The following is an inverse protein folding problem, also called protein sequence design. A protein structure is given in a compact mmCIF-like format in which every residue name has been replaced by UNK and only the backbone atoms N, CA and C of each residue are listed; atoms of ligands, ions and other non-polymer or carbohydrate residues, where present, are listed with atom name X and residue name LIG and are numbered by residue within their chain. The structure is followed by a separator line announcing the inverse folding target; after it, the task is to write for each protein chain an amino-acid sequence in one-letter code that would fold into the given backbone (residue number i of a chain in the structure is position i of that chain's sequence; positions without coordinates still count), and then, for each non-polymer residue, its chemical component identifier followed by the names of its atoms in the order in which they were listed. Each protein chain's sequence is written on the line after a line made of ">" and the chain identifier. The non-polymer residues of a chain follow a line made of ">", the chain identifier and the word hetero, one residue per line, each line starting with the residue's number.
data_IF_209237684626
#
_entry.id   IF_209237684626
#
_cell.length_a   1.000
_cell.length_b   1.000
_cell.length_c   1.000
_cell.angle_alpha   90.00
_cell.angle_beta   90.00
_cell.angle_gamma   90.00
#
_symmetry.space_group_name_H-M   'P 1'
#
loop_
_entity.id
_entity.type
_entity.pdbx_description
1 polymer ?
#
# COMPACT_ATOMS: atom_id res chain seq x y z
N UNK A 1 -6.18 2.87 -5.23
CA UNK A 1 -6.10 1.45 -4.12
C UNK A 1 -4.83 1.32 -4.53
N UNK A 2 -4.40 0.63 -3.21
CA UNK A 2 -2.29 0.91 -2.89
C UNK A 2 -2.58 -1.17 -2.74
N UNK A 3 -3.58 -1.91 -2.88
CA UNK A 3 -3.30 -3.18 -2.42
C UNK A 3 -3.30 -3.57 -0.93
N UNK A 4 -3.58 -2.54 -0.42
CA UNK A 4 -3.49 -3.15 1.09
C UNK A 4 -5.17 -3.25 1.48
N UNK A 5 -5.36 -4.23 2.35
CA UNK A 5 -6.78 -4.84 3.03
C UNK A 5 -6.44 -5.61 4.16
N UNK A 6 -7.24 -5.07 5.19
CA UNK A 6 -8.00 -6.16 6.46
C UNK A 6 -9.34 -6.53 5.59
N UNK A 7 -9.01 -8.02 5.93
CA UNK A 7 -10.42 -9.42 5.57
C UNK A 7 -10.31 -9.65 6.96
N UNK A 8 -11.89 -10.23 6.96
CA UNK A 8 -12.17 -11.00 8.14
C UNK A 8 -11.74 -12.28 7.84
N UNK A 9 -11.77 -13.05 9.20
CA UNK A 9 -11.11 -14.43 8.44
C UNK A 9 -12.09 -15.63 8.47
N UNK A 10 -13.09 -14.65 7.78
CA UNK A 10 -13.69 -15.97 6.86
C UNK A 10 -13.86 -15.21 5.71
N UNK A 11 -12.75 -14.78 5.13
CA UNK A 11 -12.49 -14.11 4.04
C UNK A 11 -12.22 -15.30 3.02
N UNK A 12 -11.96 -16.51 3.56
CA UNK A 12 -11.74 -17.44 2.64
C UNK A 12 -12.76 -18.60 1.87
N UNK A 13 -14.03 -18.50 2.03
CA UNK A 13 -15.10 -18.74 2.18
C UNK A 13 -15.80 -17.94 0.85
N UNK A 14 -15.40 -17.04 0.76
CA UNK A 14 -15.97 -15.93 -0.24
C UNK A 14 -14.67 -16.27 -1.45
N UNK A 15 -13.75 -16.78 -1.61
CA UNK A 15 -12.06 -16.38 -2.32
C UNK A 15 -13.34 -17.62 -3.51
N UNK A 16 -13.53 -18.76 -3.02
CA UNK A 16 -14.01 -19.48 -3.84
C UNK A 16 -15.15 -18.90 -4.95
N UNK A 17 -15.69 -17.92 -4.46
CA UNK A 17 -16.64 -17.46 -5.62
C UNK A 17 -16.49 -16.15 -6.24
N UNK A 18 -15.16 -15.88 -6.54
CA UNK A 18 -14.43 -14.78 -7.33
C UNK A 18 -14.19 -15.59 -8.82
N UNK A 19 -14.83 -14.64 -9.64
CA UNK A 19 -14.77 -15.05 -11.22
C UNK A 19 -13.77 -14.51 -12.04
N UNK A 20 -13.13 -14.87 -12.41
CA UNK A 20 -11.54 -15.03 -13.66
C UNK A 20 -12.38 -13.84 -14.99
N UNK A 21 -13.85 -14.24 -15.13
CA UNK A 21 -14.44 -13.19 -16.20
C UNK A 21 -14.11 -12.14 -16.74
N UNK A 22 -12.79 -11.55 -16.70
CA UNK A 22 -12.18 -10.52 -17.44
C UNK A 22 -11.24 -10.63 -18.12
N UNK A 23 -10.71 -9.14 -18.86
CA UNK A 23 -9.91 -9.52 -20.06
C UNK A 23 -8.64 -10.24 -20.01
N UNK A 24 -8.42 -9.77 -19.18
CA UNK A 24 -6.77 -10.79 -18.33
C UNK A 24 -7.12 -12.53 -17.84
N UNK A 25 -8.88 -12.42 -17.77
CA UNK A 25 -8.77 -14.03 -17.19
C UNK A 25 -8.11 -14.63 -15.99
N UNK A 26 -8.02 -13.50 -14.93
CA UNK A 26 -7.18 -13.25 -13.74
C UNK A 26 -8.84 -13.23 -12.33
N UNK A 27 -8.21 -14.15 -11.56
CA UNK A 27 -8.74 -13.70 -10.14
C UNK A 27 -8.47 -12.33 -9.22
N UNK A 28 -9.14 -11.34 -9.07
CA UNK A 28 -9.04 -10.09 -8.66
C UNK A 28 -8.97 -10.24 -7.47
N UNK A 29 -8.45 -10.09 -6.24
CA UNK A 29 -8.87 -9.93 -4.49
C UNK A 29 -9.53 -8.95 -4.45
N UNK A 30 -9.12 -7.78 -5.21
CA UNK A 30 -10.39 -6.36 -5.15
C UNK A 30 -11.96 -7.00 -4.95
N UNK A 31 -12.18 -7.47 -6.38
CA UNK A 31 -13.84 -8.15 -6.05
C UNK A 31 -14.20 -8.64 -4.87
N UNK A 32 -13.63 -9.81 -4.47
CA UNK A 32 -13.62 -9.76 -2.78
C UNK A 32 -14.84 -8.66 -1.87
N UNK A 33 -14.27 -7.63 -2.23
CA UNK A 33 -15.17 -6.46 -1.64
C UNK A 33 -16.03 -6.38 -2.16
N UNK A 34 -16.42 -6.66 -3.54
CA UNK A 34 -17.97 -6.73 -4.24
C UNK A 34 -18.71 -7.80 -3.31
N UNK A 35 -18.12 -8.81 -2.97
CA UNK A 35 -18.66 -10.34 -2.66
C UNK A 35 -18.96 -9.85 -0.75
N UNK A 36 -18.02 -9.54 -0.44
CA UNK A 36 -18.43 -8.63 0.71
C UNK A 36 -19.39 -7.52 0.95
N UNK A 37 -19.70 -6.79 0.36
CA UNK A 37 -21.10 -5.65 -0.07
C UNK A 37 -21.77 -6.65 0.16
N UNK A 38 -22.06 -7.17 -1.07
CA UNK A 38 -23.19 -8.03 -0.89
C UNK A 38 -23.85 -9.28 -0.21
N UNK A 39 -22.64 -9.61 0.75
CA UNK A 39 -23.19 -10.38 1.94
C UNK A 39 -23.79 -9.53 3.07
N UNK A 40 -23.77 -7.89 2.89
CA UNK A 40 -24.23 -7.25 3.90
C UNK A 40 -22.95 -6.92 4.74
N UNK A 41 -21.49 -7.34 4.43
CA UNK A 41 -20.31 -6.61 5.22
C UNK A 41 -20.02 -5.14 5.02
N UNK A 42 -20.07 -4.25 6.18
CA UNK A 42 -19.27 -2.92 6.13
C UNK A 42 -17.94 -3.20 5.46
N UNK A 43 -17.61 -2.22 4.33
CA UNK A 43 -16.45 -1.90 3.95
C UNK A 43 -16.17 -0.49 4.56
N UNK A 44 -14.76 -0.28 4.78
CA UNK A 44 -14.33 1.30 5.27
C UNK A 44 -13.37 1.33 4.45
N UNK A 45 -12.72 2.50 3.89
CA UNK A 45 -11.31 2.85 2.85
C UNK A 45 -10.75 3.62 4.25
N UNK A 46 -9.35 3.81 4.22
CA UNK A 46 -8.61 4.25 4.78
C UNK A 46 -7.53 5.31 3.71
N UNK A 47 -7.94 6.58 4.02
CA UNK A 47 -7.02 7.36 2.86
C UNK A 47 -5.89 7.83 3.41
N UNK A 48 -5.14 7.87 2.72
CA UNK A 48 -3.37 8.08 2.69
C UNK A 48 -3.38 9.89 2.87
N UNK A 49 -2.75 10.29 3.62
CA UNK A 49 -2.40 11.69 3.76
C UNK A 49 -1.21 11.63 3.13
N UNK A 50 0.21 11.12 3.32
CA UNK A 50 1.52 10.60 1.98
C UNK A 50 1.01 9.93 1.38
N UNK A 51 1.30 10.22 -0.31
CA UNK A 51 1.02 9.59 -0.99
C UNK A 51 2.43 8.97 -1.24
N UNK A 52 3.55 9.12 -0.50
CA UNK A 52 4.68 8.48 -0.57
C UNK A 52 4.75 6.96 -0.19
N UNK A 53 4.00 6.77 0.90
CA UNK A 53 3.60 5.58 1.86
C UNK A 53 2.87 4.46 0.98
N UNK A 54 2.03 5.19 -0.29
CA UNK A 54 1.73 4.05 -1.51
C UNK A 54 2.36 3.81 -2.31
N UNK A 55 3.69 4.17 -2.39
CA UNK A 55 4.27 3.57 -3.86
C UNK A 55 4.78 2.41 -4.20
N UNK A 56 4.11 1.94 -4.97
CA UNK A 56 4.84 0.66 -5.25
C UNK A 56 5.98 0.03 -5.95
N UNK A 57 7.19 -0.76 -5.48
CA UNK A 57 8.02 -0.26 -6.77
C UNK A 57 8.73 -1.73 -7.60
N UNK A 58 8.35 -1.54 -8.96
CA UNK A 58 8.63 -2.67 -9.23
C UNK A 58 9.99 -2.46 -10.38
N UNK A 59 10.65 -1.38 -10.34
CA UNK A 59 11.63 -1.19 -10.91
C UNK A 59 12.82 -0.67 -10.24
N UNK A 60 14.12 -0.83 -10.38
CA UNK A 60 15.36 -0.78 -9.76
C UNK A 60 15.39 1.17 -9.54
N UNK A 61 15.02 1.66 -10.67
CA UNK A 61 14.76 3.41 -10.55
C UNK A 61 13.49 3.49 -9.35
N UNK A 62 12.44 3.01 -9.36
CA UNK A 62 11.62 3.23 -8.35
C UNK A 62 11.98 2.86 -6.72
N UNK A 63 12.78 1.88 -6.90
CA UNK A 63 13.74 1.33 -5.53
C UNK A 63 14.54 2.49 -5.49
N UNK A 64 15.30 3.04 -5.84
CA UNK A 64 16.29 4.45 -5.91
C UNK A 64 15.46 5.57 -5.38
N UNK A 65 14.42 5.97 -6.41
CA UNK A 65 13.43 7.04 -5.62
C UNK A 65 12.70 6.39 -3.63
N UNK A 66 12.19 5.73 -3.67
CA UNK A 66 12.02 5.21 -2.28
C UNK A 66 12.92 5.00 -1.37
N UNK A 67 14.18 4.76 -1.76
CA UNK A 67 15.37 5.14 -1.04
C UNK A 67 15.70 6.29 -0.80
N UNK A 68 15.72 7.29 -1.27
CA UNK A 68 15.84 8.69 -1.38
C UNK A 68 14.57 9.26 -0.09
N UNK A 69 13.63 8.87 -0.22
CA UNK A 69 12.36 9.49 0.02
C UNK A 69 12.17 8.57 1.68
N UNK A 70 12.75 7.84 1.75
CA UNK A 70 12.79 7.10 3.57
C UNK A 70 13.83 7.83 4.11
N UNK A 71 15.51 7.70 3.39
CA UNK A 71 16.42 8.59 3.68
C UNK A 71 16.30 10.18 4.33
N UNK A 72 15.54 10.82 3.48
CA UNK A 72 15.04 12.10 3.55
C UNK A 72 13.94 11.92 4.86
N UNK A 73 13.57 11.30 4.71
CA UNK A 73 12.38 10.96 5.94
C UNK A 73 13.25 11.17 7.75
N UNK A 74 14.17 9.91 7.51
CA UNK A 74 15.02 9.86 8.76
C UNK A 74 16.01 11.04 8.75
N UNK A 75 16.31 11.87 8.13
CA UNK A 75 17.13 12.60 8.52
C UNK A 75 16.71 13.87 8.89
N UNK A 76 15.61 14.26 7.99
CA UNK A 76 14.42 15.39 8.82
C UNK A 76 14.20 15.06 10.50
N UNK A 77 13.53 13.74 10.84
CA UNK A 77 13.13 13.39 12.07
C UNK A 77 14.62 13.69 12.87
N UNK A 78 16.04 13.22 12.37
CA UNK A 78 16.93 13.43 13.46
C UNK A 78 17.10 14.58 13.84
N UNK A 79 17.54 15.88 12.59
CA UNK A 79 17.16 16.94 12.59
C UNK A 79 16.41 17.99 13.42
N UNK A 80 15.25 17.33 13.23
CA UNK A 80 13.82 17.83 13.82
C UNK A 80 14.11 18.02 15.81
N UNK A 81 14.67 16.56 15.58
CA UNK A 81 15.43 16.30 16.98
C UNK A 81 16.49 16.42 17.83
N UNK A 82 17.13 17.56 17.00
CA UNK A 82 18.41 17.95 17.36
C UNK A 82 19.91 17.78 16.87
N UNK A 83 20.08 16.97 16.42
CA UNK A 83 21.08 16.12 15.71
C UNK A 83 21.23 17.12 14.71
N UNK A 84 23.02 17.41 15.01
CA UNK A 84 23.25 18.25 13.93
C UNK A 84 23.98 17.50 12.62
N UNK A 85 23.59 16.88 11.59
CA UNK A 85 23.89 16.84 10.24
C UNK A 85 24.51 18.09 9.29
N UNK A 86 26.09 17.90 8.96
CA UNK A 86 25.97 18.79 8.21
C UNK A 86 26.00 18.79 6.67
N UNK A 87 25.60 17.60 5.98
CA UNK A 87 25.57 17.23 4.45
C UNK A 87 24.66 16.45 4.66
N UNK A 88 23.26 16.70 4.63
CA UNK A 88 21.82 15.40 4.47
C UNK A 88 21.72 14.77 3.36
N UNK A 89 22.26 15.54 2.11
CA UNK A 89 22.39 14.83 1.23
C UNK A 89 23.29 13.72 0.89
N UNK A 90 24.50 13.42 1.50
CA UNK A 90 25.72 12.97 1.21
C UNK A 90 25.79 11.45 2.66
N UNK A 91 24.93 11.78 3.33
CA UNK A 91 24.71 11.34 4.78
C UNK A 91 23.76 9.91 4.72
#
# INVERSE_FOLDING_TARGET
>A
NVGVYAFPADLPSFLGRLSNHNAQGEYYLTDAIALLLGAGRAVRTLDLEDLAEARGVNTLAELAEARRSLQARILEQHLLAGVQIEDPDST
#
